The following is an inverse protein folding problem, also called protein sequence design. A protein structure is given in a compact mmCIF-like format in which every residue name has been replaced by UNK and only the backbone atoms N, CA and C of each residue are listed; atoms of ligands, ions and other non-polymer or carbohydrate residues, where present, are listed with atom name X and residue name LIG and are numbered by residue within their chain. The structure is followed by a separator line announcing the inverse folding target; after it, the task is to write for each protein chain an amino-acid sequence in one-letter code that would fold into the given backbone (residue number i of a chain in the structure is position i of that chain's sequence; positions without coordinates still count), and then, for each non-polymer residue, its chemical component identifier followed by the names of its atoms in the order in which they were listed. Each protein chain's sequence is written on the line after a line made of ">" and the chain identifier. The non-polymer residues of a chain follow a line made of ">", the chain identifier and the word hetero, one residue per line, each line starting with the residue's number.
data_IF_800117801033
#
_entry.id   IF_800117801033
#
_cell.length_a   1.000
_cell.length_b   1.000
_cell.length_c   1.000
_cell.angle_alpha   90.00
_cell.angle_beta   90.00
_cell.angle_gamma   90.00
#
_symmetry.space_group_name_H-M   'P 1'
#
loop_
_entity.id
_entity.type
_entity.pdbx_description
1 polymer ?
#
# COMPACT_ATOMS: atom_id res chain seq x y z
N UNK A 1 -14.99 7.43 20.32
CA UNK A 1 -14.58 7.07 19.23
C UNK A 1 -13.11 7.75 19.40
N UNK A 2 -12.00 6.78 18.88
CA UNK A 2 -10.84 7.21 19.23
C UNK A 2 -10.31 8.32 17.69
N UNK A 3 -9.75 9.48 18.32
CA UNK A 3 -9.59 10.48 17.65
C UNK A 3 -8.63 9.97 16.60
N UNK A 4 -8.92 10.36 15.00
CA UNK A 4 -7.77 9.88 13.77
C UNK A 4 -7.04 11.26 14.24
N UNK A 5 -6.02 11.28 14.64
CA UNK A 5 -5.10 11.89 14.26
C UNK A 5 -3.63 12.20 13.51
N UNK A 6 -3.44 10.36 12.47
CA UNK A 6 -2.38 10.45 11.58
C UNK A 6 -3.25 9.66 10.48
N UNK A 7 -2.41 9.74 9.73
CA UNK A 7 -3.43 8.87 8.55
C UNK A 7 -3.20 7.18 8.61
N UNK A 8 -2.28 6.73 9.49
CA UNK A 8 -2.40 5.07 10.16
C UNK A 8 -2.95 4.81 11.35
N UNK A 9 -4.13 5.94 11.60
CA UNK A 9 -5.63 5.39 12.68
C UNK A 9 -6.28 4.75 11.15
N UNK A 10 -6.06 5.68 10.35
CA UNK A 10 -7.62 5.07 9.40
C UNK A 10 -7.13 3.41 8.96
N UNK A 11 -8.51 3.07 8.70
CA UNK A 11 -8.82 1.86 8.84
C UNK A 11 -8.30 1.69 7.42
N UNK A 12 -8.77 2.41 6.41
CA UNK A 12 -8.41 1.71 4.58
C UNK A 12 -7.48 2.13 4.48
N UNK A 13 -6.06 3.14 5.21
CA UNK A 13 -4.59 2.91 5.26
C UNK A 13 -4.33 1.61 5.48
N UNK A 14 -4.35 0.91 6.85
CA UNK A 14 -4.10 -0.12 7.59
C UNK A 14 -4.17 -0.96 6.61
N UNK A 15 -5.39 -1.43 5.99
CA UNK A 15 -5.99 -2.33 4.70
C UNK A 15 -5.19 -2.25 3.43
N UNK A 16 -4.67 -0.74 3.13
CA UNK A 16 -4.12 -0.86 1.70
C UNK A 16 -2.81 -0.87 1.77
N UNK A 17 -2.10 -0.89 3.49
CA UNK A 17 -0.74 -1.46 3.79
C UNK A 17 -0.34 -2.76 3.55
N UNK A 18 -1.46 -3.43 4.31
CA UNK A 18 -1.79 -4.57 4.39
C UNK A 18 -1.67 -5.54 3.00
N UNK A 19 -2.24 -4.74 2.20
CA UNK A 19 -2.47 -5.24 0.40
C UNK A 19 -1.14 -5.46 -0.30
N UNK A 20 -0.29 -4.02 0.36
CA UNK A 20 0.86 -3.49 -0.25
C UNK A 20 1.98 -4.69 0.00
N UNK A 21 2.08 -5.36 1.42
CA UNK A 21 2.73 -6.29 2.14
C UNK A 21 2.50 -7.24 1.10
N UNK A 22 1.16 -8.44 0.95
CA UNK A 22 0.49 -9.32 0.61
C UNK A 22 1.10 -9.44 -0.97
N UNK A 23 0.76 -8.28 -1.34
CA UNK A 23 1.53 -7.83 -3.11
C UNK A 23 3.24 -8.62 -3.16
N UNK A 24 3.83 -7.77 -1.87
CA UNK A 24 5.38 -8.17 -2.10
C UNK A 24 5.71 -9.73 -1.58
N UNK A 25 4.72 -10.37 -0.66
CA UNK A 25 5.17 -11.34 -0.48
C UNK A 25 5.01 -12.50 -1.69
N UNK A 26 3.90 -12.09 -2.28
CA UNK A 26 3.27 -13.59 -3.76
C UNK A 26 4.03 -13.17 -4.77
N UNK A 27 5.02 -11.96 -4.91
CA UNK A 27 5.73 -11.56 -5.99
C UNK A 27 6.92 -11.64 -5.85
N UNK A 28 7.73 -12.42 -4.23
CA UNK A 28 9.07 -12.42 -3.95
C UNK A 28 9.61 -13.44 -4.67
N UNK A 29 8.95 -14.51 -5.02
CA UNK A 29 9.23 -15.93 -5.04
C UNK A 29 8.74 -16.62 -6.62
N UNK A 30 8.78 -18.01 -7.09
CA UNK A 30 8.61 -18.32 -8.26
C UNK A 30 8.95 -17.68 -9.45
N UNK A 31 7.93 -17.63 -10.38
CA UNK A 31 8.03 -17.61 -11.61
C UNK A 31 7.63 -15.80 -11.69
N UNK A 32 6.50 -15.51 -10.55
CA UNK A 32 6.56 -13.99 -10.73
C UNK A 32 8.13 -13.12 -10.15
N UNK A 33 8.60 -13.70 -9.54
CA UNK A 33 9.95 -13.06 -9.37
C UNK A 33 10.12 -12.63 -10.24
N UNK A 34 10.32 -13.39 -11.31
CA UNK A 34 11.10 -13.63 -12.66
C UNK A 34 10.67 -12.18 -13.68
N UNK A 35 9.55 -11.92 -13.80
CA UNK A 35 8.98 -11.27 -14.42
C UNK A 35 8.86 -9.58 -13.74
N UNK A 36 10.14 -9.37 -14.14
CA UNK A 36 10.40 -7.62 -13.30
C UNK A 36 9.62 -6.84 -14.00
N UNK A 37 9.30 -6.50 -14.86
CA UNK A 37 8.53 -5.56 -15.31
C UNK A 37 6.99 -5.49 -15.03
N UNK A 38 6.41 -6.93 -14.96
CA UNK A 38 5.02 -6.78 -14.12
C UNK A 38 4.91 -6.80 -12.79
N UNK A 39 6.43 -7.12 -11.96
CA UNK A 39 6.20 -7.35 -10.50
C UNK A 39 6.23 -6.08 -10.23
N UNK A 40 7.37 -5.77 -10.55
CA UNK A 40 7.56 -3.49 -10.44
C UNK A 40 6.21 -2.96 -10.38
N UNK A 41 5.76 -2.91 -11.96
CA UNK A 41 4.07 -2.25 -11.67
C UNK A 41 3.35 -2.52 -10.94
N UNK A 42 2.97 -3.91 -10.62
CA UNK A 42 2.02 -4.24 -9.73
C UNK A 42 2.33 -3.88 -8.22
N UNK A 43 3.98 -3.98 -7.54
CA UNK A 43 3.92 -3.54 -5.96
C UNK A 43 3.97 -1.87 -6.13
N UNK A 44 4.19 -0.99 -7.19
CA UNK A 44 4.28 0.21 -7.44
C UNK A 44 2.37 0.71 -7.42
N UNK A 45 1.80 0.50 -7.75
CA UNK A 45 0.26 0.62 -7.95
C UNK A 45 -0.21 0.14 -6.52
N UNK A 46 0.22 -0.84 -6.11
CA UNK A 46 -0.13 -1.14 -4.39
C UNK A 46 0.15 -0.36 -3.54
N UNK A 47 1.33 0.05 -3.17
CA UNK A 47 2.10 1.04 -2.78
C UNK A 47 1.66 2.15 -2.60
N UNK A 48 0.86 2.43 -3.90
CA UNK A 48 0.36 3.91 -4.07
C UNK A 48 -0.92 4.57 -3.57
N UNK A 49 -1.73 3.26 -3.27
CA UNK A 49 -2.73 3.46 -2.55
C UNK A 49 -2.58 4.08 -0.91
N UNK A 50 -1.66 3.26 -0.56
CA UNK A 50 -1.65 3.82 1.24
C UNK A 50 -0.51 5.19 1.04
N UNK A 51 0.04 5.47 -0.03
CA UNK A 51 0.65 6.52 -0.45
C UNK A 51 -0.68 7.93 -0.78
N UNK A 52 -1.14 7.70 -1.37
CA UNK A 52 -2.48 8.60 -1.77
C UNK A 52 -3.20 8.91 -0.64
N UNK A 53 -3.79 7.57 0.17
CA UNK A 53 -4.26 7.65 1.48
C UNK A 53 -4.07 8.63 2.75
N UNK A 54 -2.31 8.77 2.86
CA UNK A 54 -1.33 9.60 3.45
C UNK A 54 -1.44 10.84 2.85
N UNK A 55 -1.20 10.88 1.71
CA UNK A 55 -1.20 12.56 1.37
C UNK A 55 -2.87 13.35 1.26
N UNK A 56 -3.84 12.41 1.10
CA UNK A 56 -5.09 13.05 1.47
C UNK A 56 -5.12 13.28 2.61
N UNK A 57 -4.55 12.84 3.92
CA UNK A 57 -4.88 13.13 5.36
C UNK A 57 -4.11 14.18 5.54
N UNK A 58 -2.32 14.48 4.91
CA UNK A 58 -1.82 15.50 5.35
C UNK A 58 -2.27 17.13 4.44
N UNK A 59 -3.01 16.65 3.32
CA UNK A 59 -3.20 17.77 2.62
C UNK A 59 -4.62 18.28 3.32
N UNK A 60 -5.36 17.84 3.56
CA UNK A 60 -6.90 18.02 4.48
C UNK A 60 -6.70 18.68 5.83
N UNK A 61 -6.89 19.84 6.50
CA UNK A 61 -7.09 20.34 7.49
C UNK A 61 -8.00 19.18 8.18
#
# INVERSE_FOLDING_TARGET
>A
MPKITRFEDLGCWQEAASLATEIYEISKEGEFSKDFGFRDQLRRAAVSIASNIAEGKGNGK
#
